data_IF_725503182280
#
_entry.id   IF_725503182280
#
_cell.length_a   1.000
_cell.length_b   1.000
_cell.length_c   1.000
_cell.angle_alpha   90.00
_cell.angle_beta   90.00
_cell.angle_gamma   90.00
#
_symmetry.space_group_name_H-M   'P 1'
#
loop_
_entity.id
_entity.type
_entity.pdbx_description
1 polymer ?
#
# COMPACT_ATOMS: atom_id res chain seq x y z
N UNK A 1 -25.18 -20.07 9.27
CA UNK A 1 -24.57 -18.95 8.67
C UNK A 1 -23.12 -18.92 9.18
N UNK A 2 -21.92 -19.43 9.48
CA UNK A 2 -20.70 -19.15 9.85
C UNK A 2 -20.33 -17.83 10.95
N UNK A 3 -20.81 -17.41 11.90
CA UNK A 3 -20.09 -16.16 12.33
C UNK A 3 -18.90 -15.81 12.18
N UNK A 4 -18.62 -14.86 11.71
CA UNK A 4 -16.93 -14.69 11.36
C UNK A 4 -16.67 -14.27 13.05
N UNK A 5 -16.39 -14.92 13.80
CA UNK A 5 -15.55 -14.55 14.83
C UNK A 5 -14.41 -13.56 14.44
N UNK A 6 -14.58 -12.01 15.57
CA UNK A 6 -13.89 -10.79 15.59
C UNK A 6 -12.08 -11.39 14.72
N UNK A 7 -12.04 -10.17 14.42
CA UNK A 7 -10.51 -10.68 13.92
C UNK A 7 -9.39 -10.32 15.01
N UNK A 8 -8.47 -11.20 15.21
CA UNK A 8 -7.45 -11.37 15.96
C UNK A 8 -6.59 -10.35 15.61
N UNK A 9 -6.18 -9.27 16.31
CA UNK A 9 -4.68 -8.14 16.15
C UNK A 9 -3.81 -8.63 16.83
N UNK A 10 -2.62 -8.59 16.23
CA UNK A 10 -1.54 -9.20 16.59
C UNK A 10 -0.36 -7.68 16.51
N UNK A 11 0.35 -7.59 17.35
CA UNK A 11 1.27 -6.49 18.09
C UNK A 11 3.03 -7.26 17.24
N UNK A 12 3.42 -7.08 16.82
CA UNK A 12 5.13 -6.98 16.80
C UNK A 12 6.00 -6.13 16.93
N UNK A 13 6.18 -5.56 17.94
CA UNK A 13 7.63 -5.28 18.07
C UNK A 13 8.80 -4.99 17.53
N UNK A 14 9.82 -4.36 16.45
CA UNK A 14 10.83 -4.62 15.62
C UNK A 14 11.04 -3.71 15.61
N UNK A 15 12.71 -3.20 16.00
CA UNK A 15 13.25 -2.05 16.29
C UNK A 15 12.50 -0.93 17.63
N UNK A 16 12.19 -0.86 18.23
CA UNK A 16 11.20 -0.28 19.04
C UNK A 16 9.73 -0.17 18.57
N UNK A 17 9.46 -0.19 17.07
CA UNK A 17 8.15 0.55 16.55
C UNK A 17 7.31 -0.91 16.94
N UNK A 18 5.88 -0.38 16.60
CA UNK A 18 4.87 -1.01 17.06
C UNK A 18 4.24 -1.53 15.94
N UNK A 19 4.38 -2.63 15.17
CA UNK A 19 3.63 -3.04 14.37
C UNK A 19 2.36 -3.82 14.73
N UNK A 20 1.02 -3.51 13.87
CA UNK A 20 0.04 -4.46 14.08
C UNK A 20 -0.17 -4.61 12.80
N UNK A 21 -0.88 -6.36 12.94
CA UNK A 21 -1.63 -7.08 12.12
C UNK A 21 -2.68 -7.34 12.31
N UNK A 22 -3.43 -8.08 11.68
CA UNK A 22 -5.13 -8.87 11.26
C UNK A 22 -4.50 -10.31 11.39
N UNK A 23 -4.73 -11.03 12.27
CA UNK A 23 -4.61 -12.38 12.24
C UNK A 23 -6.09 -13.13 12.04
N UNK A 24 -5.95 -13.80 10.70
CA UNK A 24 -7.14 -14.72 10.33
C UNK A 24 -6.49 -16.22 9.97
N UNK A 25 -7.00 -17.25 9.57
CA UNK A 25 -6.61 -18.68 9.64
C UNK A 25 -8.02 -19.09 8.29
N UNK A 26 -6.91 -18.92 7.20
CA UNK A 26 -8.06 -19.74 6.12
C UNK A 26 -7.21 -21.37 5.54
N UNK A 27 -8.83 -22.22 4.95
CA UNK A 27 -8.01 -23.33 5.02
C UNK A 27 -7.63 -24.00 3.54
N UNK A 28 -6.02 -24.33 3.46
CA UNK A 28 -5.09 -24.70 2.53
C UNK A 28 -5.52 -25.73 1.58
N UNK A 29 -6.42 -26.09 0.67
CA UNK A 29 -6.94 -27.26 0.25
C UNK A 29 -5.97 -27.89 -0.26
N UNK A 30 -4.64 -27.40 -0.79
CA UNK A 30 -4.15 -28.27 -1.70
C UNK A 30 -2.71 -28.80 -0.60
N UNK A 31 -2.69 -28.50 0.73
CA UNK A 31 -2.36 -28.99 1.48
C UNK A 31 -2.86 -29.22 2.73
N UNK A 32 -4.33 -29.34 2.60
CA UNK A 32 -5.16 -29.97 3.36
C UNK A 32 -5.38 -29.37 5.17
N UNK A 33 -4.50 -28.35 5.17
CA UNK A 33 -4.25 -28.12 6.53
C UNK A 33 -5.08 -26.46 6.77
N UNK A 34 -5.41 -26.01 8.01
CA UNK A 34 -5.48 -24.70 8.09
C UNK A 34 -3.79 -23.65 8.00
N UNK A 35 -3.99 -22.63 7.23
CA UNK A 35 -3.05 -22.15 7.18
C UNK A 35 -3.13 -20.56 7.64
N UNK A 36 -2.62 -20.10 8.85
CA UNK A 36 -2.07 -18.64 9.12
C UNK A 36 -2.01 -17.73 8.36
N UNK A 37 -2.89 -16.56 8.20
CA UNK A 37 -2.88 -15.35 7.23
C UNK A 37 -2.67 -14.45 8.19
N UNK A 38 -1.83 -13.28 8.09
CA UNK A 38 -1.46 -12.45 8.72
C UNK A 38 -1.25 -10.98 7.89
N UNK A 39 -1.92 -9.66 8.02
CA UNK A 39 -2.17 -8.88 7.11
C UNK A 39 -1.96 -7.61 8.03
N UNK A 40 -0.55 -6.92 7.67
CA UNK A 40 -0.26 -5.84 7.73
C UNK A 40 -1.16 -4.45 8.06
N UNK A 41 -1.62 -3.55 9.12
CA UNK A 41 -2.98 -3.21 8.83
C UNK A 41 -2.37 -1.81 9.40
N UNK A 42 -1.25 -1.84 9.97
CA UNK A 42 -0.43 -0.10 10.41
C UNK A 42 0.36 -0.04 11.85
N UNK A 43 0.89 0.86 12.28
CA UNK A 43 1.92 0.48 13.08
C UNK A 43 1.32 1.89 14.34
N UNK A 44 2.01 2.00 15.60
CA UNK A 44 1.68 2.32 16.52
C UNK A 44 2.78 2.92 17.13
N UNK A 45 2.32 4.67 17.33
CA UNK A 45 3.88 5.26 17.89
C UNK A 45 3.98 5.23 19.51
N UNK A 46 5.30 5.51 19.69
CA UNK A 46 5.31 5.17 21.23
C UNK A 46 4.88 5.99 21.71
N UNK A 47 3.76 6.94 21.29
CA UNK A 47 2.84 7.79 21.85
C UNK A 47 1.54 7.33 21.93
N UNK A 48 1.59 6.03 21.40
CA UNK A 48 0.03 5.17 21.77
C UNK A 48 -0.59 5.25 20.44
N UNK A 49 -0.39 6.43 19.76
CA UNK A 49 -1.21 6.92 18.44
C UNK A 49 -1.33 5.67 17.05
N UNK A 50 -2.81 5.05 16.80
CA UNK A 50 -2.43 4.43 15.62
C UNK A 50 -2.79 5.15 14.12
N UNK A 51 -1.44 4.26 13.68
CA UNK A 51 -1.62 4.99 12.13
C UNK A 51 -1.93 3.98 11.23
N UNK A 52 -3.05 3.88 10.62
CA UNK A 52 -3.33 3.18 9.61
C UNK A 52 -2.22 3.04 8.16
N UNK A 53 -2.31 1.73 7.59
CA UNK A 53 -1.20 1.58 6.24
C UNK A 53 -2.21 2.16 5.15
N UNK A 54 -1.42 3.56 5.02
CA UNK A 54 -1.70 4.14 3.62
C UNK A 54 -1.20 3.19 2.79
N UNK A 55 -2.93 2.88 1.38
CA UNK A 55 -2.91 2.66 0.80
C UNK A 55 -2.03 3.57 -0.23
N UNK A 56 -1.17 2.47 -0.40
CA UNK A 56 -0.52 3.53 -1.70
C UNK A 56 -0.91 3.60 -3.22
N UNK A 57 -1.71 4.84 -3.24
CA UNK A 57 -2.53 5.22 -4.41
C UNK A 57 -1.30 4.78 -5.63
N UNK A 58 -1.49 3.62 -6.41
CA UNK A 58 -0.41 3.36 -7.46
C UNK A 58 -0.13 4.18 -8.48
N UNK A 59 -1.36 5.25 -8.29
CA UNK A 59 -1.22 6.37 -9.58
C UNK A 59 0.22 7.43 -8.69
N UNK A 60 1.32 6.79 -9.07
CA UNK A 60 2.52 8.12 -9.34
C UNK A 60 2.01 9.08 -10.27
N UNK A 61 1.41 10.27 -9.96
CA UNK A 61 1.50 11.33 -11.16
C UNK A 61 2.59 11.57 -11.08
N UNK A 62 3.79 10.97 -11.92
CA UNK A 62 4.99 11.24 -12.49
C UNK A 62 5.20 12.64 -13.44
N UNK A 63 5.63 13.20 -12.81
CA UNK A 63 5.70 14.42 -13.22
C UNK A 63 6.31 14.78 -14.43
N UNK A 64 7.20 13.61 -14.99
CA UNK A 64 7.27 13.20 -16.38
C UNK A 64 6.28 13.41 -17.44
N UNK A 65 5.05 13.50 -17.07
CA UNK A 65 4.34 13.23 -17.74
C UNK A 65 4.11 14.90 -18.25
N UNK A 66 4.02 15.82 -17.40
CA UNK A 66 3.58 17.37 -17.42
C UNK A 66 4.80 18.03 -18.45
N UNK A 67 6.20 17.07 -18.41
CA UNK A 67 7.39 17.53 -18.70
C UNK A 67 7.38 17.23 -20.17
N UNK A 68 6.94 16.41 -20.64
CA UNK A 68 7.03 15.35 -22.15
C UNK A 68 6.59 16.27 -23.09
N UNK A 69 4.75 16.84 -22.42
CA UNK A 69 3.72 17.95 -23.30
C UNK A 69 4.62 19.16 -23.54
N UNK A 70 5.12 19.86 -22.21
CA UNK A 70 5.91 20.97 -23.09
C UNK A 70 6.77 21.02 -23.43
N UNK A 71 7.61 19.80 -23.22
CA UNK A 71 9.06 19.81 -24.41
C UNK A 71 8.58 19.49 -25.82
N UNK A 72 7.55 18.57 -25.77
CA UNK A 72 6.63 18.65 -27.59
C UNK A 72 5.86 19.89 -27.75
N UNK A 73 5.63 20.62 -27.24
CA UNK A 73 4.74 22.29 -27.72
C UNK A 73 5.85 22.89 -28.06
N UNK A 74 7.24 22.81 -26.91
CA UNK A 74 8.30 23.72 -27.44
C UNK A 74 8.96 23.06 -28.69
N UNK A 75 9.52 21.95 -29.16
CA UNK A 75 9.67 21.75 -30.74
C UNK A 75 8.97 22.00 -31.90
N UNK A 76 7.64 22.20 -31.37
CA UNK A 76 6.39 22.07 -32.52
C UNK A 76 6.39 23.55 -32.52
N UNK A 77 6.80 24.51 -31.75
CA UNK A 77 6.74 26.45 -32.01
C UNK A 77 8.25 26.04 -32.72
N UNK A 78 9.30 25.45 -32.58
CA UNK A 78 10.44 25.68 -32.90
C UNK A 78 10.70 25.45 -34.47
N UNK A 79 10.06 23.73 -34.84
CA UNK A 79 10.18 23.18 -36.15
C UNK A 79 9.32 24.26 -37.07
N UNK A 80 8.19 24.49 -36.63
CA UNK A 80 6.79 25.29 -37.48
C UNK A 80 6.69 26.98 -37.51
N UNK A 81 7.67 27.58 -36.85
CA UNK A 81 7.91 29.18 -37.00
C UNK A 81 9.64 29.69 -37.96
N UNK A 82 9.79 28.87 -38.42
CA UNK A 82 11.25 28.38 -39.29
C UNK A 82 10.78 28.69 -41.26
N UNK A 83 9.85 27.86 -41.37
CA UNK A 83 9.25 28.76 -42.26
C UNK A 83 8.11 29.51 -42.51
#
# INVERSE_FOLDING_TARGET
>A
MKKKEPSHIELKIIKNNYYVYRATSEWDKERKKVRKITEYIGSIDHGGIFRKKRERSRIQESGREVFEYGNGALAHHMIFQRT
#
